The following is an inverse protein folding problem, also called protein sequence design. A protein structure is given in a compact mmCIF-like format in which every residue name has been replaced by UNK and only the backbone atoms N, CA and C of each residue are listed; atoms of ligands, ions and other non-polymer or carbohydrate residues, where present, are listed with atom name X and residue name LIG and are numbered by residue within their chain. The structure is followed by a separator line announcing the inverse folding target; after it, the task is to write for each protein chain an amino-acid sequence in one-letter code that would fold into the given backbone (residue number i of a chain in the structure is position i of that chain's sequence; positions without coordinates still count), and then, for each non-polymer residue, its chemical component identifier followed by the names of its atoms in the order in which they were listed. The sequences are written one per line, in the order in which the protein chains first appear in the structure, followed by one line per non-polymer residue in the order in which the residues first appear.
data_IF_799397269994
#
_entry.id   IF_799397269994
#
_cell.length_a   1.000
_cell.length_b   1.000
_cell.length_c   1.000
_cell.angle_alpha   90.00
_cell.angle_beta   90.00
_cell.angle_gamma   90.00
#
_symmetry.space_group_name_H-M   'P 1'
#
loop_
_entity.id
_entity.type
_entity.pdbx_description
1 polymer ?
#
# COMPACT_ATOMS: atom_id res chain seq x y z
N UNK A 1 7.70 -21.08 39.29
CA UNK A 1 6.88 -19.89 38.49
C UNK A 1 7.97 -19.90 37.20
N UNK A 2 7.31 -20.32 36.56
CA UNK A 2 7.80 -20.33 34.82
C UNK A 2 7.53 -19.25 34.54
N UNK A 3 8.44 -18.39 33.79
CA UNK A 3 8.31 -17.06 33.06
C UNK A 3 8.58 -17.62 31.43
N UNK A 4 7.33 -17.36 30.97
CA UNK A 4 7.46 -18.06 29.28
C UNK A 4 8.09 -16.68 28.43
N UNK A 5 9.23 -16.52 27.41
CA UNK A 5 9.32 -15.64 27.06
C UNK A 5 8.36 -14.97 25.98
N UNK A 6 8.54 -13.82 26.10
CA UNK A 6 7.13 -12.78 25.51
C UNK A 6 7.57 -13.27 23.96
N UNK A 7 6.18 -13.75 23.53
CA UNK A 7 5.71 -14.40 22.16
C UNK A 7 5.70 -13.12 21.28
N UNK A 8 7.24 -13.16 20.83
CA UNK A 8 7.79 -12.00 20.07
C UNK A 8 7.82 -12.79 18.81
N UNK A 9 6.24 -13.06 17.98
CA UNK A 9 6.60 -13.67 16.46
C UNK A 9 7.03 -12.21 15.33
N UNK A 10 7.92 -12.71 14.67
CA UNK A 10 8.40 -12.58 13.71
C UNK A 10 7.95 -12.11 12.79
N UNK A 11 7.16 -11.03 12.15
CA UNK A 11 6.02 -10.72 10.88
C UNK A 11 7.00 -11.74 10.10
N UNK A 12 5.75 -12.39 9.19
CA UNK A 12 6.52 -13.05 7.76
C UNK A 12 6.72 -12.19 6.98
N UNK A 13 7.89 -12.03 6.32
CA UNK A 13 8.26 -11.62 5.10
C UNK A 13 9.21 -10.56 5.31
N UNK A 14 9.79 -9.86 4.17
CA UNK A 14 10.56 -8.51 4.79
C UNK A 14 10.27 -7.58 5.50
N UNK A 15 11.04 -7.04 6.55
CA UNK A 15 10.49 -5.92 7.49
C UNK A 15 10.17 -4.60 7.00
N UNK A 16 8.85 -4.35 7.18
CA UNK A 16 8.44 -2.53 6.26
C UNK A 16 9.82 -1.96 6.88
N UNK A 17 10.44 -1.06 5.49
CA UNK A 17 11.30 -0.01 5.49
C UNK A 17 10.26 1.41 6.35
N UNK A 18 9.09 1.51 6.33
CA UNK A 18 8.03 2.61 6.33
C UNK A 18 7.38 2.21 7.54
N UNK A 19 7.65 3.22 9.03
CA UNK A 19 6.94 2.93 10.05
C UNK A 19 5.44 3.28 10.31
N UNK A 20 5.19 2.09 10.96
CA UNK A 20 3.24 2.08 10.64
C UNK A 20 3.31 2.89 11.93
N UNK A 21 1.94 3.94 11.73
CA UNK A 21 1.69 5.06 12.90
C UNK A 21 0.68 4.27 13.85
N UNK A 22 0.69 4.66 15.05
CA UNK A 22 -0.18 4.00 16.16
C UNK A 22 -1.63 5.19 16.24
N UNK A 23 -2.51 4.30 16.62
CA UNK A 23 -3.59 4.74 17.29
C UNK A 23 -3.48 6.27 17.83
N UNK A 24 -4.26 7.34 17.08
CA UNK A 24 -3.73 8.95 17.40
C UNK A 24 -3.27 9.41 16.64
N UNK A 25 -2.10 9.56 16.29
CA UNK A 25 -1.24 9.67 15.44
C UNK A 25 -1.45 10.55 14.13
N UNK A 26 -1.33 11.77 14.00
CA UNK A 26 -1.65 12.59 12.82
C UNK A 26 -0.88 12.25 11.58
N UNK A 27 -1.84 11.36 10.55
CA UNK A 27 -1.31 10.69 9.20
C UNK A 27 -0.83 12.00 8.39
N UNK A 28 0.62 11.97 8.00
CA UNK A 28 0.73 12.73 7.23
C UNK A 28 -0.06 13.11 5.45
N UNK A 29 -0.43 13.75 5.25
CA UNK A 29 -1.59 13.88 4.25
C UNK A 29 -0.34 13.44 3.07
N UNK A 30 -1.13 12.26 2.43
CA UNK A 30 -1.15 11.44 1.14
C UNK A 30 -0.38 12.57 0.07
N UNK A 31 0.58 12.57 -0.29
CA UNK A 31 1.10 13.21 -1.25
C UNK A 31 0.05 12.56 -2.65
N UNK A 32 -0.48 13.27 -3.44
CA UNK A 32 -1.43 13.30 -4.14
C UNK A 32 -0.16 12.89 -5.25
N UNK A 33 -0.40 11.94 -6.59
CA UNK A 33 0.22 11.32 -7.40
C UNK A 33 0.65 12.28 -8.06
N UNK A 34 1.84 12.63 -8.48
CA UNK A 34 1.99 14.06 -9.60
C UNK A 34 1.73 13.77 -11.17
N UNK A 35 2.15 11.99 -11.23
CA UNK A 35 1.44 11.72 -12.61
C UNK A 35 -0.04 10.63 -12.58
N UNK A 36 -0.95 10.94 -13.23
CA UNK A 36 -1.56 10.26 -13.05
C UNK A 36 -1.26 8.88 -13.63
N UNK A 37 -2.72 7.72 -13.20
CA UNK A 37 -2.73 6.26 -13.41
C UNK A 37 -2.69 5.76 -15.01
N UNK A 38 -2.07 5.48 -15.91
CA UNK A 38 -2.22 5.29 -17.07
C UNK A 38 -3.07 3.83 -17.46
N UNK A 39 -3.62 3.97 -18.10
CA UNK A 39 -4.93 2.25 -18.29
C UNK A 39 -3.73 1.19 -19.40
N UNK A 40 -3.29 -0.04 -18.68
CA UNK A 40 -2.36 -0.69 -18.62
C UNK A 40 -2.83 -1.32 -20.35
N UNK A 41 -3.71 -1.05 -21.16
CA UNK A 41 -4.88 -1.14 -22.24
C UNK A 41 -4.41 -0.26 -23.51
N UNK A 42 -4.50 0.58 -23.18
CA UNK A 42 -4.87 1.51 -24.25
C UNK A 42 -3.83 3.22 -24.04
N UNK A 43 -3.22 3.04 -23.00
CA UNK A 43 -2.09 4.60 -22.50
C UNK A 43 -3.10 5.33 -21.80
N UNK A 44 -4.30 5.44 -22.09
CA UNK A 44 -4.89 7.29 -21.51
C UNK A 44 -5.37 7.09 -20.05
N UNK A 45 -5.23 8.15 -19.68
CA UNK A 45 -5.56 8.25 -18.60
C UNK A 45 -7.26 8.77 -17.65
N UNK A 46 -7.58 8.47 -17.08
CA UNK A 46 -8.96 8.53 -16.12
C UNK A 46 -9.01 7.08 -15.70
N UNK A 47 -8.63 6.49 -16.56
CA UNK A 47 -9.22 4.60 -16.50
C UNK A 47 -8.56 3.68 -15.99
N UNK A 48 -8.68 2.42 -15.43
CA UNK A 48 -8.04 1.42 -15.64
C UNK A 48 -8.44 0.71 -16.72
N UNK A 49 -7.51 -0.46 -16.77
CA UNK A 49 -7.47 -1.79 -17.64
C UNK A 49 -9.13 -2.33 -17.46
N UNK A 50 -9.55 -2.29 -16.36
CA UNK A 50 -10.60 -3.49 -15.91
C UNK A 50 -11.98 -2.66 -17.06
N UNK A 51 -12.11 -0.91 -16.54
CA UNK A 51 -13.21 0.10 -17.22
C UNK A 51 -12.66 0.59 -18.81
N UNK A 52 -11.43 0.17 -19.26
CA UNK A 52 -11.40 0.41 -20.37
C UNK A 52 -12.14 -0.48 -22.10
N UNK A 53 -12.47 0.51 -22.29
CA UNK A 53 -13.82 0.38 -23.62
C UNK A 53 -12.98 0.21 -24.99
N UNK A 54 -11.70 0.17 -25.09
CA UNK A 54 -10.99 -0.41 -26.23
C UNK A 54 -10.68 -1.49 -26.55
N UNK A 55 -10.56 -2.33 -27.55
CA UNK A 55 -10.65 -3.55 -28.18
C UNK A 55 -9.00 -3.84 -27.51
N UNK A 56 -9.11 -5.30 -27.67
CA UNK A 56 -7.81 -5.92 -27.51
C UNK A 56 -7.37 -6.48 -28.75
#
# INVERSE_FOLDING_TARGET
MTMLPPQTRLPSGRPKDKRVASTGEIPTPKKKKLVPDKCGRCGGTGHNRTNCVVPI
#
